data_IF_947981478537
#
_entry.id   IF_947981478537
#
_cell.length_a   1.000
_cell.length_b   1.000
_cell.length_c   1.000
_cell.angle_alpha   90.00
_cell.angle_beta   90.00
_cell.angle_gamma   90.00
#
_symmetry.space_group_name_H-M   'P 1'
#
loop_
_entity.id
_entity.type
_entity.pdbx_description
1 polymer ?
#
# COMPACT_ATOMS: atom_id res chain seq x y z
N UNK A 1 9.53 3.41 4.20
CA UNK A 1 10.42 3.70 5.55
C UNK A 1 11.95 3.83 5.42
N UNK A 2 12.09 4.24 5.82
CA UNK A 2 13.84 4.77 5.75
C UNK A 2 14.68 5.12 4.37
N UNK A 3 13.64 5.83 3.36
CA UNK A 3 13.97 6.45 2.58
C UNK A 3 15.14 7.33 2.89
N UNK A 4 16.69 7.22 2.19
CA UNK A 4 17.71 8.67 2.76
C UNK A 4 16.99 10.12 2.55
N UNK A 5 16.23 10.38 1.96
CA UNK A 5 15.54 11.30 1.57
C UNK A 5 14.23 11.74 0.57
N UNK A 6 13.70 12.86 0.64
CA UNK A 6 12.50 13.43 -0.26
C UNK A 6 13.14 12.92 -2.08
N UNK A 7 12.11 12.51 -2.48
CA UNK A 7 12.78 12.29 -3.72
C UNK A 7 14.16 11.52 -4.46
N UNK A 8 14.31 10.74 -3.43
CA UNK A 8 15.67 9.49 -3.23
C UNK A 8 14.99 8.94 -4.74
N UNK A 9 15.91 8.59 -5.32
CA UNK A 9 15.95 7.74 -6.87
C UNK A 9 16.80 7.21 -6.93
N UNK A 10 17.96 6.81 -6.22
CA UNK A 10 19.00 5.89 -5.94
C UNK A 10 18.85 4.43 -5.86
N UNK A 11 19.72 3.78 -5.54
CA UNK A 11 19.70 2.88 -5.70
C UNK A 11 19.23 2.37 -4.13
N UNK A 12 19.55 0.60 -3.86
CA UNK A 12 19.02 -0.04 -2.03
C UNK A 12 20.10 1.05 -1.66
N UNK A 13 19.57 0.93 -0.03
CA UNK A 13 20.39 1.95 1.06
C UNK A 13 19.67 0.96 2.03
N UNK A 14 20.47 0.25 2.51
CA UNK A 14 19.77 -0.54 4.16
C UNK A 14 18.91 0.36 4.89
N UNK A 15 18.10 0.11 5.85
CA UNK A 15 17.48 -0.77 5.68
C UNK A 15 16.32 -0.62 4.30
N UNK A 16 16.31 0.95 3.38
CA UNK A 16 15.32 1.02 2.58
C UNK A 16 16.00 0.07 1.23
N UNK A 17 14.87 -0.43 0.82
CA UNK A 17 15.33 -1.48 -0.43
C UNK A 17 14.24 -0.73 -1.80
N UNK A 18 15.09 -0.10 -2.97
CA UNK A 18 14.56 0.32 -3.86
C UNK A 18 13.42 -0.52 -4.37
N UNK A 19 13.99 -1.63 -4.78
CA UNK A 19 13.04 -2.58 -5.22
C UNK A 19 11.73 -2.82 -4.83
N UNK A 20 11.54 -2.21 -3.76
CA UNK A 20 10.24 -2.46 -3.28
C UNK A 20 9.59 -1.47 -3.60
N UNK A 21 9.79 -0.22 -4.21
CA UNK A 21 9.35 0.81 -4.40
C UNK A 21 8.78 1.14 -6.01
N UNK A 22 8.19 0.87 -6.30
CA UNK A 22 7.73 1.06 -8.10
C UNK A 22 7.41 2.34 -8.57
N UNK A 23 7.38 3.39 -7.45
CA UNK A 23 7.20 4.30 -8.17
C UNK A 23 8.68 5.47 -8.76
N UNK A 24 9.99 5.33 -8.48
CA UNK A 24 11.05 5.41 -8.31
C UNK A 24 11.76 4.76 -9.85
N UNK A 25 10.81 3.98 -10.33
CA UNK A 25 10.76 3.63 -12.10
C UNK A 25 10.22 3.57 -12.88
N UNK A 26 9.45 4.94 -12.00
CA UNK A 26 8.27 5.66 -13.47
C UNK A 26 8.99 6.86 -13.87
N UNK A 27 9.22 6.95 -15.40
CA UNK A 27 10.18 7.92 -16.28
C UNK A 27 9.90 9.42 -15.59
N UNK A 28 8.53 9.40 -15.60
CA UNK A 28 8.36 10.93 -14.94
C UNK A 28 8.35 11.20 -13.57
N UNK A 29 8.52 10.03 -12.48
CA UNK A 29 9.53 10.65 -11.25
C UNK A 29 11.00 10.40 -11.28
N UNK A 30 11.47 9.63 -12.19
CA UNK A 30 12.82 10.04 -12.05
C UNK A 30 13.32 11.36 -12.99
N UNK A 31 12.29 12.04 -13.82
CA UNK A 31 12.77 13.08 -14.95
C UNK A 31 12.67 14.80 -14.35
N UNK A 32 11.29 14.06 -13.30
CA UNK A 32 10.56 15.41 -12.80
C UNK A 32 10.92 16.04 -11.29
N UNK A 33 11.60 16.76 -11.17
CA UNK A 33 11.99 17.02 -9.67
C UNK A 33 10.35 17.12 -8.91
N UNK A 34 9.48 17.43 -9.15
CA UNK A 34 8.03 17.80 -8.91
C UNK A 34 7.99 16.18 -8.32
N UNK A 35 7.67 15.12 -9.15
CA UNK A 35 7.59 13.84 -8.77
C UNK A 35 7.94 13.20 -8.03
N UNK A 36 9.26 13.89 -8.39
CA UNK A 36 10.19 12.91 -7.06
C UNK A 36 9.79 13.08 -5.90
N UNK A 37 9.40 14.43 -5.39
CA UNK A 37 8.90 15.29 -4.08
C UNK A 37 7.91 14.43 -3.77
N UNK A 38 7.18 13.57 -3.97
CA UNK A 38 5.85 13.18 -3.54
C UNK A 38 6.53 11.78 -3.08
N UNK A 39 8.07 11.41 -3.14
CA UNK A 39 8.56 10.37 -2.51
C UNK A 39 8.85 10.76 -1.05
N UNK A 40 8.49 10.23 -0.19
CA UNK A 40 9.02 11.38 0.96
C UNK A 40 9.23 9.34 1.84
N UNK A 41 10.07 9.68 2.67
CA UNK A 41 10.29 9.48 4.19
C UNK A 41 8.74 8.72 5.05
N UNK A 42 8.86 7.89 5.48
CA UNK A 42 7.94 7.06 5.89
C UNK A 42 7.13 8.48 7.44
N UNK A 43 8.92 8.84 7.72
CA UNK A 43 8.17 9.74 8.76
C UNK A 43 7.69 11.13 8.60
N UNK A 44 7.34 11.31 7.52
CA UNK A 44 6.71 12.72 6.92
C UNK A 44 4.39 11.85 7.19
N UNK A 45 4.42 10.38 7.35
CA UNK A 45 2.96 9.77 7.68
C UNK A 45 2.15 10.50 8.86
N UNK A 46 3.21 10.42 9.92
CA UNK A 46 3.29 10.27 10.94
C UNK A 46 2.76 12.01 11.59
N UNK A 47 3.74 12.92 10.29
CA UNK A 47 3.23 14.64 11.31
C UNK A 47 2.13 14.50 10.10
N UNK A 48 1.71 14.49 8.92
CA UNK A 48 0.82 14.38 8.05
C UNK A 48 -0.57 13.76 8.76
N UNK A 49 -0.46 12.66 9.32
CA UNK A 49 -1.74 12.25 10.40
C UNK A 49 -1.89 13.67 11.77
N UNK A 50 -0.80 13.19 12.23
CA UNK A 50 -1.16 14.58 13.52
C UNK A 50 -1.73 15.50 12.70
N UNK A 51 -1.23 16.15 11.86
CA UNK A 51 -1.93 17.56 11.70
C UNK A 51 -2.88 17.80 10.68
N UNK A 52 -3.28 16.53 10.71
CA UNK A 52 -4.91 16.60 9.59
C UNK A 52 -4.74 16.64 7.90
N UNK A 53 -3.09 16.32 7.50
CA UNK A 53 -2.82 16.80 6.23
C UNK A 53 -2.80 16.01 5.31
N UNK A 54 -3.13 14.16 5.70
CA UNK A 54 -2.79 13.05 5.11
C UNK A 54 -3.32 13.35 3.58
N UNK A 55 -2.42 12.85 3.01
CA UNK A 55 -2.96 12.53 0.79
C UNK A 55 -4.21 11.96 0.62
N UNK A 56 -4.82 12.11 -0.33
CA UNK A 56 -5.46 11.30 -1.00
C UNK A 56 -5.27 10.00 -1.14
N UNK A 57 -4.10 9.38 -1.62
CA UNK A 57 -3.66 8.28 -1.82
C UNK A 57 -2.11 8.02 -1.37
N UNK A 58 -1.47 7.41 -0.36
CA UNK A 58 -0.45 7.15 -0.07
C UNK A 58 0.16 5.86 -0.20
N UNK A 59 1.08 5.07 -0.25
CA UNK A 59 1.56 3.98 -0.56
C UNK A 59 2.92 3.77 0.33
N UNK A 60 2.63 3.52 1.25
CA UNK A 60 3.23 2.97 2.00
C UNK A 60 4.28 1.35 2.51
N UNK A 61 5.93 1.52 2.27
CA UNK A 61 6.31 0.22 2.50
C UNK A 61 7.03 0.22 3.56
N UNK A 62 7.03 -0.54 4.58
CA UNK A 62 7.87 -0.96 5.31
C UNK A 62 9.48 -1.08 5.12
N UNK A 63 10.30 -0.84 6.00
CA UNK A 63 11.96 -1.24 5.64
C UNK A 63 11.97 -2.81 5.63
N UNK A 64 13.12 -3.45 5.45
CA UNK A 64 13.36 -5.02 5.10
C UNK A 64 13.26 -5.37 6.32
N UNK A 65 13.66 -4.75 7.76
CA UNK A 65 13.14 -5.26 8.98
C UNK A 65 11.47 -5.42 9.35
N UNK A 66 10.99 -4.65 8.99
CA UNK A 66 9.60 -4.48 9.34
C UNK A 66 8.70 -5.26 7.93
N UNK A 67 9.19 -5.76 6.98
CA UNK A 67 8.26 -6.31 5.69
C UNK A 67 7.83 -7.29 5.99
N UNK A 68 8.11 -8.03 6.91
CA UNK A 68 7.91 -9.71 6.92
C UNK A 68 8.55 -10.52 6.13
N UNK A 69 9.00 -10.51 5.17
CA UNK A 69 9.92 -11.08 4.57
C UNK A 69 11.51 -11.45 5.11
N UNK A 70 12.16 -10.29 5.17
CA UNK A 70 13.83 -10.50 5.80
C UNK A 70 13.18 -10.35 7.71
N UNK A 71 12.65 -9.02 8.04
CA UNK A 71 12.54 -9.42 9.41
C UNK A 71 10.98 -10.79 9.35
N UNK A 72 10.81 -10.53 11.46
CA UNK A 72 9.66 -11.57 11.06
C UNK A 72 8.34 -10.87 11.24
N UNK A 73 7.16 -12.02 11.71
CA UNK A 73 6.03 -11.46 11.58
C UNK A 73 5.33 -10.70 12.43
N UNK A 74 6.37 -11.21 13.93
CA UNK A 74 5.98 -10.31 15.14
C UNK A 74 6.32 -8.71 15.22
N UNK A 75 7.81 -8.66 14.43
CA UNK A 75 8.21 -7.64 14.47
C UNK A 75 7.29 -6.85 13.31
N UNK A 76 6.61 -7.14 11.87
CA UNK A 76 6.29 -6.52 11.25
C UNK A 76 4.50 -6.43 11.91
N UNK A 77 3.89 -7.17 12.60
CA UNK A 77 3.12 -6.74 13.56
C UNK A 77 3.37 -5.35 14.71
N UNK A 78 4.13 -5.86 15.29
CA UNK A 78 4.28 -4.31 16.29
C UNK A 78 4.57 -3.16 15.54
N UNK A 79 5.27 -3.07 14.27
CA UNK A 79 5.47 -2.23 12.84
C UNK A 79 4.24 -1.27 12.82
N UNK A 80 2.61 -2.19 12.33
CA UNK A 80 1.91 -1.76 12.02
C UNK A 80 0.81 -1.40 12.95
N UNK A 81 1.13 -1.85 14.43
CA UNK A 81 0.25 -1.40 15.92
C UNK A 81 0.63 -0.06 15.86
N UNK A 82 1.99 0.05 16.01
CA UNK A 82 2.75 1.23 16.13
C UNK A 82 2.75 2.73 15.15
N UNK A 83 2.50 2.22 13.87
CA UNK A 83 2.36 3.08 12.74
C UNK A 83 1.46 3.35 12.32
N UNK A 84 0.47 2.42 11.76
CA UNK A 84 -0.77 1.82 11.16
C UNK A 84 -2.40 1.76 12.01
N UNK A 85 -2.00 1.36 13.41
CA UNK A 85 -3.09 1.53 14.41
C UNK A 85 -3.73 3.34 14.84
N UNK A 86 -2.83 4.20 14.85
CA UNK A 86 -3.47 5.77 14.82
C UNK A 86 -3.99 5.94 13.89
N UNK A 87 -3.56 5.66 12.27
CA UNK A 87 -4.60 5.89 11.39
C UNK A 87 -5.37 5.40 11.28
N UNK A 88 -5.69 4.10 11.25
CA UNK A 88 -7.60 3.11 11.86
C UNK A 88 -7.63 3.61 13.05
N UNK A 89 -7.48 4.54 13.88
CA UNK A 89 -8.15 4.78 14.97
C UNK A 89 -8.57 6.00 15.18
N UNK A 90 -7.96 7.16 13.52
CA UNK A 90 -8.13 8.62 13.39
C UNK A 90 -9.87 8.58 13.19
N UNK A 91 -10.46 9.83 13.44
CA UNK A 91 -11.89 10.36 12.92
C UNK A 91 -11.65 10.35 11.21
N UNK A 92 -10.68 10.87 10.87
CA UNK A 92 -10.45 11.20 9.74
C UNK A 92 -10.47 9.84 8.75
N UNK A 93 -9.94 8.77 8.93
CA UNK A 93 -9.52 7.60 8.59
C UNK A 93 -11.37 6.93 8.85
N UNK A 94 -11.89 6.59 9.88
CA UNK A 94 -13.17 6.46 10.21
C UNK A 94 -14.16 7.15 9.31
N UNK A 95 -14.29 8.24 8.82
CA UNK A 95 -15.38 8.77 8.21
C UNK A 95 -15.50 8.03 6.86
N UNK A 96 -14.67 8.10 6.15
CA UNK A 96 -14.27 7.13 4.74
C UNK A 96 -13.07 6.95 4.10
N UNK A 97 -12.47 6.53 5.23
CA UNK A 97 -10.87 6.38 4.43
C UNK A 97 -10.37 4.50 4.49
N UNK A 98 -10.49 4.02 3.14
CA UNK A 98 -9.46 2.80 2.92
C UNK A 98 -8.18 2.53 2.98
N UNK A 99 -7.94 1.42 3.33
CA UNK A 99 -6.35 0.90 3.77
C UNK A 99 -6.60 -0.75 3.17
N UNK A 100 -5.27 -0.78 2.42
CA UNK A 100 -5.39 -2.52 2.16
C UNK A 100 -3.68 -2.31 2.51
N UNK A 101 -3.57 -3.86 3.40
CA UNK A 101 -2.34 -4.49 3.93
C UNK A 101 -2.39 -5.35 3.28
N UNK A 102 -1.45 -5.54 2.18
CA UNK A 102 -0.98 -6.67 1.05
C UNK A 102 0.68 -7.53 0.94
N UNK A 103 0.68 -8.01 0.33
CA UNK A 103 2.20 -8.87 0.45
C UNK A 103 2.37 -8.74 -1.30
N UNK A 104 3.41 -8.07 -1.49
CA UNK A 104 3.76 -8.03 -3.65
C UNK A 104 3.87 -9.78 -3.78
N UNK A 105 4.32 -10.77 -3.25
CA UNK A 105 4.45 -11.93 -3.37
C UNK A 105 4.15 -13.03 -2.39
N UNK A 106 4.06 -14.29 -2.98
CA UNK A 106 3.49 -15.46 -2.04
C UNK A 106 4.92 -16.17 -1.64
N UNK A 107 4.04 -17.68 -1.42
CA UNK A 107 5.06 -19.22 -1.49
C UNK A 107 6.27 -18.71 -2.68
N UNK A 108 7.06 -19.30 -3.28
CA UNK A 108 7.75 -19.64 -4.06
C UNK A 108 7.51 -21.09 -4.67
N UNK A 109 6.88 -21.86 -3.99
CA UNK A 109 6.24 -23.21 -4.86
C UNK A 109 4.82 -23.15 -5.05
N UNK A 110 4.18 -22.05 -4.40
CA UNK A 110 3.14 -21.80 -4.97
C UNK A 110 2.68 -21.04 -6.37
N UNK A 111 2.88 -21.57 -7.43
CA UNK A 111 2.83 -21.10 -8.80
C UNK A 111 1.18 -20.86 -8.98
N UNK A 112 0.59 -21.14 -8.47
CA UNK A 112 -0.77 -20.87 -8.86
C UNK A 112 -0.90 -19.65 -9.06
N UNK A 113 -2.17 -19.31 -10.16
CA UNK A 113 -2.42 -17.81 -10.67
C UNK A 113 -1.45 -17.22 -10.59
N UNK A 114 0.33 -17.10 -11.36
CA UNK A 114 1.28 -16.35 -11.41
C UNK A 114 1.86 -15.95 -10.68
N UNK A 115 1.98 -16.52 -9.15
CA UNK A 115 2.53 -16.34 -7.93
C UNK A 115 2.11 -16.64 -6.80
N UNK A 116 1.20 -17.53 -6.24
CA UNK A 116 0.76 -17.99 -5.25
C UNK A 116 -0.38 -16.99 -4.82
N UNK A 117 -0.49 -17.58 -3.08
CA UNK A 117 -1.63 -16.83 -2.62
C UNK A 117 -0.96 -15.79 -1.41
N UNK A 118 -1.14 -14.23 -1.56
CA UNK A 118 -1.15 -13.70 -0.39
C UNK A 118 -2.21 -13.22 0.12
N UNK A 119 -1.78 -12.92 1.65
CA UNK A 119 -2.45 -12.55 2.58
C UNK A 119 -3.17 -11.06 1.99
N UNK A 120 -4.29 -10.53 1.96
CA UNK A 120 -4.70 -9.30 1.65
C UNK A 120 -6.25 -8.41 2.48
N UNK A 121 -5.91 -7.54 3.64
CA UNK A 121 -7.03 -7.12 4.42
C UNK A 121 -7.36 -5.91 3.56
N UNK A 122 -8.76 -5.74 3.79
CA UNK A 122 -9.06 -4.07 3.55
C UNK A 122 -9.41 -3.61 4.63
N UNK A 123 -9.41 -2.75 4.89
CA UNK A 123 -10.17 -2.04 6.06
C UNK A 123 -10.70 -0.83 5.79
N UNK A 124 -11.76 -0.26 6.09
CA UNK A 124 -12.08 1.02 5.87
C UNK A 124 -13.76 1.48 6.75
N UNK A 125 -13.74 2.72 7.49
CA UNK A 125 -15.07 2.47 8.01
C UNK A 125 -16.28 2.66 7.24
N UNK A 126 -15.93 2.55 6.07
CA UNK A 126 -17.36 1.95 4.87
C UNK A 126 -17.50 0.94 4.65
N UNK A 127 -16.47 -0.51 5.95
CA UNK A 127 -16.41 -1.80 4.88
C UNK A 127 -17.21 -2.91 5.86
N UNK A 128 -17.50 -3.51 5.19
CA UNK A 128 -18.00 -5.00 5.90
C UNK A 128 -17.34 -5.48 7.12
N UNK A 129 -17.84 -5.58 8.30
CA UNK A 129 -17.14 -6.17 9.42
C UNK A 129 -16.90 -7.36 9.45
N UNK A 130 -15.83 -8.55 10.02
CA UNK A 130 -15.62 -9.61 9.72
C UNK A 130 -16.12 -10.27 8.48
N UNK A 131 -16.00 -9.73 7.27
CA UNK A 131 -16.32 -10.52 6.10
C UNK A 131 -14.95 -11.12 5.60
N UNK A 132 -15.05 -12.07 5.05
CA UNK A 132 -14.46 -12.76 4.52
C UNK A 132 -14.70 -13.11 3.02
N UNK A 133 -13.82 -12.77 1.98
CA UNK A 133 -14.20 -12.76 0.61
C UNK A 133 -13.56 -14.57 0.13
N UNK A 134 -14.40 -15.15 -0.75
CA UNK A 134 -14.10 -16.87 -1.69
C UNK A 134 -13.61 -16.61 -2.93
N UNK A 135 -14.07 -14.85 -3.35
CA UNK A 135 -14.19 -14.69 -4.95
C UNK A 135 -12.34 -14.63 -5.02
N UNK A 136 -11.80 -14.91 -6.36
CA UNK A 136 -10.43 -14.55 -6.87
C UNK A 136 -10.28 -13.40 -7.26
N UNK A 137 -8.77 -12.31 -6.42
CA UNK A 137 -8.78 -11.57 -6.69
C UNK A 137 -7.55 -11.57 -6.62
N UNK A 138 -6.56 -10.56 -7.84
CA UNK A 138 -5.02 -10.48 -8.05
C UNK A 138 -4.41 -9.08 -7.81
N UNK A 139 -3.24 -8.54 -7.61
CA UNK A 139 -2.69 -7.09 -7.97
C UNK A 139 -3.81 -5.69 -8.65
N UNK A 140 -4.13 -6.43 -9.73
CA UNK A 140 -5.25 -5.66 -11.01
C UNK A 140 -6.29 -5.32 -10.16
N UNK A 141 -6.94 -6.49 -9.04
CA UNK A 141 -8.35 -5.68 -8.70
C UNK A 141 -7.47 -4.93 -7.34
N UNK A 142 -6.97 -4.93 -6.67
CA UNK A 142 -6.06 -3.65 -5.82
C UNK A 142 -6.09 -2.41 -6.56
N UNK A 143 -5.25 -2.38 -7.31
CA UNK A 143 -5.55 -1.33 -8.11
C UNK A 143 -6.78 -0.38 -8.68
N UNK A 144 -7.60 -1.49 -9.29
CA UNK A 144 -8.88 -1.13 -9.73
C UNK A 144 -9.87 -0.46 -8.41
N UNK A 145 -9.88 -1.18 -7.50
CA UNK A 145 -10.42 -0.82 -6.15
C UNK A 145 -9.80 1.25 -5.80
N UNK A 146 -8.43 0.52 -5.94
CA UNK A 146 -7.94 2.07 -5.34
C UNK A 146 -8.03 3.20 -6.58
N UNK A 147 -7.93 2.71 -7.63
CA UNK A 147 -8.69 4.31 -8.39
C UNK A 147 -10.29 4.55 -8.55
N UNK A 148 -10.93 3.52 -7.87
CA UNK A 148 -12.39 3.86 -8.08
C UNK A 148 -12.39 4.16 -6.66
N UNK A 149 -11.90 4.29 -5.54
CA UNK A 149 -12.24 5.23 -4.58
C UNK A 149 -11.39 6.54 -4.68
N UNK A 150 -10.48 6.75 -5.45
CA UNK A 150 -10.07 7.67 -5.73
C UNK A 150 -10.98 8.61 -6.83
N UNK A 151 -12.08 8.45 -7.50
CA UNK A 151 -13.31 8.60 -8.46
C UNK A 151 -12.17 8.78 -9.89
N UNK A 152 -11.44 7.83 -9.92
CA UNK A 152 -11.02 7.73 -11.61
C UNK A 152 -11.91 6.22 -12.27
N UNK A 153 -12.17 6.82 -13.14
CA UNK A 153 -13.43 6.09 -13.84
C UNK A 153 -12.89 5.08 -15.24
N UNK A 154 -11.66 5.27 -15.82
CA UNK A 154 -10.79 5.05 -16.61
C UNK A 154 -9.38 3.96 -15.80
N UNK A 155 -9.25 2.80 -16.18
CA UNK A 155 -8.33 2.22 -15.72
C UNK A 155 -6.95 1.57 -16.15
N UNK A 156 -5.93 1.59 -16.11
CA UNK A 156 -4.95 1.21 -17.18
C UNK A 156 -5.00 -0.21 -17.00
N UNK A 157 -4.47 -0.59 -17.79
CA UNK A 157 -3.96 -2.50 -17.96
C UNK A 157 -4.91 -3.58 -17.66
N UNK A 158 -4.57 -4.30 -17.20
CA UNK A 158 -5.18 -5.37 -16.14
C UNK A 158 -6.62 -4.84 -15.62
N UNK A 159 -6.34 -4.30 -14.92
CA UNK A 159 -6.81 -3.02 -13.76
C UNK A 159 -8.25 -3.25 -14.60
N UNK A 160 -8.60 -2.69 -16.15
CA UNK A 160 -9.90 -2.49 -16.69
C UNK A 160 -10.74 -3.74 -16.69
N UNK A 161 -9.91 -4.71 -16.71
CA UNK A 161 -10.89 -5.99 -16.75
C UNK A 161 -10.90 -7.07 -15.15
N UNK A 162 -10.14 -6.13 -14.50
CA UNK A 162 -9.79 -6.86 -13.58
C UNK A 162 -11.31 -7.09 -12.83
N UNK A 163 -11.62 -8.26 -11.60
CA UNK A 163 -13.14 -8.40 -11.01
C UNK A 163 -12.58 -7.29 -9.95
N UNK A 164 -14.27 -6.15 -10.06
CA UNK A 164 -14.16 -5.57 -8.58
C UNK A 164 -14.45 -6.43 -7.56
N UNK A 165 -13.91 -5.15 -6.31
CA UNK A 165 -14.10 -5.77 -5.01
C UNK A 165 -15.08 -4.67 -4.40
N UNK A 166 -16.25 -4.48 -4.91
CA UNK A 166 -17.02 -3.76 -4.45
C UNK A 166 -18.02 -4.82 -3.19
N UNK A 167 -17.89 -6.09 -3.29
CA UNK A 167 -18.80 -6.97 -2.38
C UNK A 167 -18.02 -6.91 -0.78
N UNK A 168 -16.91 -5.90 -0.58
CA UNK A 168 -16.28 -5.38 0.53
C UNK A 168 -16.61 -4.17 1.27
N UNK A 169 -17.81 -3.49 0.03
CA UNK A 169 -18.61 -2.48 1.20
C UNK A 169 -19.70 -2.89 1.12
N UNK A 170 -21.17 -2.74 2.13
CA UNK A 170 -22.85 -2.37 2.21
C UNK A 170 -23.02 -2.07 0.82
#
# INVERSE_FOLDING_TARGET
>A
ESLPQPGYVGGDVYPYMKHHNPFVYLSEVIQQPNQAANVVPFTEFSSDLVSGHLPNFAFIIPNILDDAHTGTLDQADTWLVQNIAPLINSAIFQQDGLLLITFDEGDLNDLSYGGGRVATVVISGKGKKKFQSTNLYQHQSTLRLTLEALGVSSFPGAAAVAPGMDEFFP
#
